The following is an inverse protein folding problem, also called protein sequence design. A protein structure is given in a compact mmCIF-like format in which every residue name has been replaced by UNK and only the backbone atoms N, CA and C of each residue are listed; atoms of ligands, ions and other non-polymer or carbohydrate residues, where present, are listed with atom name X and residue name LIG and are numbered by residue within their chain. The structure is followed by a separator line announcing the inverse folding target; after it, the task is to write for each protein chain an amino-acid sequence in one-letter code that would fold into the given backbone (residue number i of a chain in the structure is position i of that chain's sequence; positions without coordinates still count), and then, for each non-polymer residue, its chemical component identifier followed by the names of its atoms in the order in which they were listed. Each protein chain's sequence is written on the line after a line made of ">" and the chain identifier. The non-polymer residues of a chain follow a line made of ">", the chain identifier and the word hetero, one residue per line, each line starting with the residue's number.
data_IF_448446730239
#
_entry.id   IF_448446730239
#
_cell.length_a   1.000
_cell.length_b   1.000
_cell.length_c   1.000
_cell.angle_alpha   90.00
_cell.angle_beta   90.00
_cell.angle_gamma   90.00
#
_symmetry.space_group_name_H-M   'P 1'
#
loop_
_entity.id
_entity.type
_entity.pdbx_description
1 polymer ?
#
# COMPACT_ATOMS: atom_id res chain seq x y z
N UNK A 1 68.31 -14.81 -1.73
CA UNK A 1 67.12 -13.55 -1.51
C UNK A 1 66.73 -13.84 -2.49
N UNK A 2 64.85 -14.26 -1.90
CA UNK A 2 63.62 -14.56 -2.84
C UNK A 2 62.85 -12.96 -3.05
N UNK A 3 63.01 -12.61 -4.14
CA UNK A 3 61.78 -11.46 -4.27
C UNK A 3 60.32 -12.03 -4.49
N UNK A 4 59.35 -10.95 -4.18
CA UNK A 4 58.13 -11.75 -4.32
C UNK A 4 58.01 -11.24 -5.88
N UNK A 5 57.81 -11.84 -7.26
CA UNK A 5 56.85 -11.54 -8.02
C UNK A 5 55.55 -11.07 -8.14
N UNK A 6 55.04 -9.62 -7.52
CA UNK A 6 53.80 -9.24 -8.01
C UNK A 6 52.95 -10.15 -9.02
N UNK A 7 52.02 -10.45 -7.89
CA UNK A 7 50.41 -11.29 -9.09
C UNK A 7 49.90 -10.66 -10.32
N UNK A 8 49.73 -10.86 -11.60
CA UNK A 8 50.21 -10.46 -12.90
C UNK A 8 48.02 -9.33 -12.58
N UNK A 9 47.62 -9.34 -11.74
CA UNK A 9 46.09 -8.84 -11.81
C UNK A 9 46.62 -6.96 -11.27
N UNK A 10 47.70 -6.48 -10.88
CA UNK A 10 48.15 -5.53 -10.38
C UNK A 10 48.54 -4.70 -11.66
N UNK A 11 49.21 -5.05 -12.87
CA UNK A 11 49.64 -4.92 -13.99
C UNK A 11 48.69 -4.66 -14.91
N UNK A 12 47.05 -5.08 -14.88
CA UNK A 12 46.41 -5.18 -15.90
C UNK A 12 45.56 -3.50 -15.80
N UNK A 13 46.08 -3.15 -14.58
CA UNK A 13 44.73 -1.73 -14.29
C UNK A 13 45.45 -0.47 -15.08
N UNK A 14 47.04 -0.84 -15.20
CA UNK A 14 47.69 0.39 -16.25
C UNK A 14 47.14 0.18 -17.70
N UNK A 15 46.59 -0.62 -17.76
CA UNK A 15 46.51 -0.87 -19.94
C UNK A 15 45.70 -0.49 -20.28
N UNK A 16 44.01 -0.55 -19.58
CA UNK A 16 43.07 0.27 -20.06
C UNK A 16 42.55 1.14 -19.36
N UNK A 17 42.58 2.63 -19.38
CA UNK A 17 42.31 3.69 -18.46
C UNK A 17 40.68 3.79 -18.90
N UNK A 18 40.20 3.10 -20.03
CA UNK A 18 38.55 3.38 -19.56
C UNK A 18 37.81 1.95 -19.80
N UNK A 19 38.81 0.48 -19.12
CA UNK A 19 38.04 -0.26 -18.84
C UNK A 19 37.44 0.01 -17.54
N UNK A 20 37.48 0.98 -16.52
CA UNK A 20 37.12 1.54 -15.71
C UNK A 20 36.17 2.11 -15.97
N UNK A 21 36.07 2.75 -16.90
CA UNK A 21 34.56 3.70 -17.69
C UNK A 21 33.80 2.86 -17.90
N UNK A 22 34.33 1.49 -18.71
CA UNK A 22 33.26 0.61 -19.12
C UNK A 22 32.75 -0.24 -17.76
N UNK A 23 33.28 -0.70 -17.14
CA UNK A 23 32.90 -1.40 -15.27
C UNK A 23 31.95 -0.48 -14.63
N UNK A 24 32.25 1.05 -14.89
CA UNK A 24 31.61 1.65 -14.20
C UNK A 24 30.27 2.02 -14.75
N UNK A 25 30.34 2.09 -15.98
CA UNK A 25 29.35 2.22 -16.88
C UNK A 25 28.29 0.81 -16.99
N UNK A 26 28.69 -0.09 -16.78
CA UNK A 26 28.15 -1.52 -16.62
C UNK A 26 27.38 -1.51 -15.39
N UNK A 27 28.43 -0.97 -13.97
CA UNK A 27 27.70 -0.68 -12.66
C UNK A 27 27.11 0.37 -12.74
N UNK A 28 26.88 1.14 -13.40
CA UNK A 28 25.74 2.71 -13.80
C UNK A 28 24.24 1.91 -14.34
N UNK A 29 24.91 0.75 -15.21
CA UNK A 29 23.53 0.44 -16.10
C UNK A 29 22.48 -0.39 -15.12
N UNK A 30 23.40 -0.66 -14.08
CA UNK A 30 22.62 -1.62 -12.95
C UNK A 30 21.63 -0.72 -12.03
N UNK A 31 20.31 -0.76 -12.42
CA UNK A 31 19.52 0.68 -11.66
C UNK A 31 19.82 0.04 -10.05
N UNK A 32 20.22 1.51 -10.11
CA UNK A 32 20.83 1.50 -8.15
C UNK A 32 19.28 0.78 -7.29
N UNK A 33 18.07 0.60 -7.79
CA UNK A 33 16.91 0.91 -6.95
C UNK A 33 17.15 -0.19 -6.04
N UNK A 34 16.55 0.21 -5.13
CA UNK A 34 16.04 -0.81 -4.02
C UNK A 34 15.85 -2.42 -4.17
N UNK A 35 14.93 -2.07 -5.35
CA UNK A 35 13.95 -3.56 -5.76
C UNK A 35 15.19 -4.27 -6.26
N UNK A 36 16.23 -3.74 -7.44
CA UNK A 36 17.23 -4.47 -7.94
C UNK A 36 18.00 -5.00 -6.83
N UNK A 37 18.65 -4.15 -6.29
CA UNK A 37 19.41 -4.82 -4.92
C UNK A 37 18.87 -5.75 -3.94
N UNK A 38 17.36 -5.77 -3.85
CA UNK A 38 16.62 -7.19 -2.99
C UNK A 38 16.39 -8.67 -3.85
N UNK A 39 16.67 -8.52 -5.41
CA UNK A 39 16.68 -9.21 -6.16
C UNK A 39 18.28 -10.11 -6.39
N UNK A 40 19.02 -9.09 -6.31
CA UNK A 40 20.81 -9.71 -5.96
C UNK A 40 21.04 -10.22 -4.80
N UNK A 41 20.52 -9.64 -3.84
CA UNK A 41 20.28 -10.54 -2.46
C UNK A 41 19.58 -11.53 -2.27
N UNK A 42 18.13 -11.84 -3.05
CA UNK A 42 17.53 -13.37 -3.72
C UNK A 42 18.82 -14.32 -3.94
N UNK A 43 19.24 -13.85 -5.31
CA UNK A 43 19.70 -15.01 -5.99
C UNK A 43 21.62 -15.34 -5.16
N UNK A 44 22.40 -14.19 -4.77
CA UNK A 44 23.24 -14.56 -3.92
C UNK A 44 23.20 -15.38 -3.03
N UNK A 45 21.75 -15.05 -2.10
CA UNK A 45 21.10 -16.47 -0.80
C UNK A 45 21.29 -17.58 -1.50
N UNK A 46 20.40 -17.66 -2.93
CA UNK A 46 20.66 -19.57 -3.20
C UNK A 46 21.91 -19.57 -4.15
N UNK A 47 22.62 -18.66 -4.12
CA UNK A 47 23.79 -19.57 -4.51
C UNK A 47 24.87 -19.71 -3.52
N UNK A 48 24.96 -18.87 -2.78
CA UNK A 48 25.85 -18.40 -1.42
C UNK A 48 25.37 -18.69 -0.32
N UNK A 49 25.42 -19.82 0.74
CA UNK A 49 25.03 -20.05 1.48
C UNK A 49 25.59 -19.29 3.35
N UNK A 50 26.73 -18.10 2.73
CA UNK A 50 26.66 -17.37 4.20
C UNK A 50 26.87 -15.81 3.68
N UNK A 51 26.42 -15.38 4.88
CA UNK A 51 26.10 -13.89 5.23
C UNK A 51 27.13 -12.88 4.95
N UNK A 52 28.26 -13.61 5.24
CA UNK A 52 29.43 -12.67 4.77
C UNK A 52 29.76 -12.31 3.33
N UNK A 53 29.66 -13.19 2.59
CA UNK A 53 29.94 -13.26 1.31
C UNK A 53 28.77 -12.82 0.37
N UNK A 54 28.02 -12.81 0.49
CA UNK A 54 26.76 -11.59 0.29
C UNK A 54 26.46 -10.54 0.39
N UNK A 55 27.67 -9.82 1.76
CA UNK A 55 27.95 -8.75 2.00
C UNK A 55 28.71 -7.62 0.80
N UNK A 56 30.24 -8.94 1.16
CA UNK A 56 31.54 -8.76 0.26
C UNK A 56 30.88 -8.26 -1.43
N UNK A 57 30.17 -9.26 -1.98
CA UNK A 57 29.56 -8.85 -3.25
C UNK A 57 28.56 -7.71 -3.61
N UNK A 58 27.91 -7.50 -2.59
CA UNK A 58 26.87 -6.51 -2.82
C UNK A 58 27.79 -5.52 -3.08
N UNK A 59 28.61 -4.99 -2.31
CA UNK A 59 29.38 -3.90 -2.07
C UNK A 59 30.36 -3.78 -3.60
N UNK A 60 30.93 -4.85 -3.85
CA UNK A 60 31.29 -4.91 -5.03
C UNK A 60 30.87 -4.80 -6.28
N UNK A 61 29.49 -4.95 -6.29
CA UNK A 61 28.50 -4.83 -7.29
C UNK A 61 27.80 -3.55 -7.22
N UNK A 62 27.27 -2.75 -6.10
CA UNK A 62 26.74 -1.58 -6.21
C UNK A 62 27.68 -0.27 -5.24
N UNK A 63 28.65 -0.84 -4.68
CA UNK A 63 30.09 0.05 -4.31
C UNK A 63 28.89 1.25 -2.93
N UNK A 64 28.90 2.35 -3.22
CA UNK A 64 28.72 3.38 -1.72
C UNK A 64 26.98 3.00 -2.24
N UNK A 65 26.23 2.99 -3.32
CA UNK A 65 24.90 2.90 -3.22
C UNK A 65 24.38 1.82 -2.82
N UNK A 66 25.28 0.48 -2.63
CA UNK A 66 24.44 -0.94 -1.72
C UNK A 66 23.93 -0.14 -0.83
N UNK A 67 22.73 -0.98 -0.39
CA UNK A 67 22.21 -0.55 0.60
C UNK A 67 22.71 -1.06 2.10
N UNK A 68 22.65 -0.33 3.50
CA UNK A 68 23.36 -0.68 4.14
C UNK A 68 22.71 -2.25 4.86
N UNK A 69 24.16 -2.72 5.81
CA UNK A 69 24.43 -4.36 6.01
C UNK A 69 23.05 -4.59 7.06
N UNK A 70 22.46 -4.06 7.53
CA UNK A 70 21.15 -4.40 8.35
C UNK A 70 19.98 -5.01 7.48
N UNK A 71 19.96 -3.83 6.56
CA UNK A 71 19.15 -4.42 5.62
C UNK A 71 18.91 -5.62 5.21
N UNK A 72 20.27 -5.67 4.28
CA UNK A 72 20.75 -6.94 4.09
C UNK A 72 20.21 -8.03 4.63
N UNK A 73 20.79 -7.99 6.27
CA UNK A 73 20.84 -9.34 6.68
C UNK A 73 18.95 -9.67 6.85
N UNK A 74 17.62 -8.60 7.23
CA UNK A 74 16.88 -8.22 7.30
C UNK A 74 16.55 -9.39 6.05
N UNK A 75 16.51 -8.97 4.51
CA UNK A 75 15.87 -9.77 3.53
C UNK A 75 16.35 -11.02 3.57
N UNK A 76 17.75 -11.14 3.91
CA UNK A 76 18.09 -12.49 4.23
C UNK A 76 17.53 -13.85 4.34
N UNK A 77 16.96 -13.06 6.34
CA UNK A 77 16.21 -13.76 7.05
C UNK A 77 14.69 -13.93 6.26
N UNK A 78 14.35 -12.77 5.45
CA UNK A 78 12.96 -13.17 4.57
C UNK A 78 12.85 -14.00 3.52
N UNK A 79 14.19 -14.11 3.31
CA UNK A 79 14.20 -15.03 1.57
C UNK A 79 14.59 -16.73 2.61
N UNK A 80 15.22 -17.17 3.81
CA UNK A 80 15.22 -17.91 4.37
C UNK A 80 13.28 -18.21 4.50
N UNK A 81 12.86 -17.55 5.49
CA UNK A 81 11.28 -17.58 5.91
C UNK A 81 10.56 -18.20 3.95
N UNK A 82 11.25 -18.15 3.10
CA UNK A 82 10.14 -18.13 2.01
C UNK A 82 9.46 -17.43 1.42
N UNK A 83 9.55 -15.99 2.35
CA UNK A 83 8.96 -14.60 1.72
C UNK A 83 9.83 -13.94 0.46
N UNK A 84 9.20 -14.61 -0.90
CA UNK A 84 10.18 -13.90 -1.80
C UNK A 84 9.37 -13.02 -2.50
N UNK A 85 8.57 -12.07 -1.57
CA UNK A 85 7.87 -10.81 -2.43
C UNK A 85 8.95 -9.61 -2.28
N UNK A 86 9.53 -9.25 -3.58
CA UNK A 86 10.36 -8.37 -3.65
C UNK A 86 9.82 -6.96 -3.95
N UNK A 87 8.00 -6.94 -3.78
CA UNK A 87 7.36 -5.54 -4.04
C UNK A 87 7.36 -4.90 -2.18
N UNK A 88 7.27 -3.92 -2.48
CA UNK A 88 6.91 -3.72 -0.21
C UNK A 88 5.27 -3.32 -0.68
N UNK A 89 5.19 -4.51 0.27
CA UNK A 89 3.55 -4.53 0.94
C UNK A 89 3.33 -3.42 1.28
N UNK A 90 2.24 -3.10 1.04
CA UNK A 90 1.11 -1.76 0.81
C UNK A 90 2.01 -1.70 2.51
N UNK A 91 1.94 -0.56 2.93
CA UNK A 91 2.33 -0.07 4.26
C UNK A 91 0.94 -0.06 4.81
N UNK A 92 0.74 -0.25 6.17
CA UNK A 92 -0.44 -0.21 7.29
C UNK A 92 -0.39 1.45 7.23
N UNK A 93 -1.59 1.82 6.40
CA UNK A 93 -1.37 3.89 6.54
C UNK A 93 -2.12 3.83 8.52
N UNK A 94 -1.37 4.71 9.24
CA UNK A 94 -1.86 5.15 10.27
C UNK A 94 -3.25 5.19 10.27
N UNK A 95 -4.14 5.29 9.34
CA UNK A 95 -5.69 5.67 9.70
C UNK A 95 -6.27 4.15 10.13
N UNK A 96 -5.34 2.99 9.33
CA UNK A 96 -6.34 1.80 9.41
C UNK A 96 -5.63 1.03 10.88
N UNK A 97 -4.94 2.15 11.86
CA UNK A 97 -4.71 1.57 12.80
C UNK A 97 -5.79 2.13 13.80
N UNK A 98 -6.15 3.56 13.56
CA UNK A 98 -7.21 3.68 14.50
C UNK A 98 -8.49 3.81 14.31
N UNK A 99 -8.88 2.95 13.26
CA UNK A 99 -9.96 2.46 12.40
C UNK A 99 -10.25 0.75 12.54
N UNK A 100 -10.74 1.03 14.15
CA UNK A 100 -10.76 -0.43 14.44
C UNK A 100 -12.30 -1.01 14.00
N UNK A 101 -12.40 -2.18 13.40
CA UNK A 101 -13.98 -2.94 13.16
C UNK A 101 -14.99 -2.41 13.76
N UNK A 102 -14.83 -2.19 15.23
CA UNK A 102 -15.72 -1.79 15.86
C UNK A 102 -16.85 0.09 15.47
N UNK A 103 -15.23 0.59 15.68
CA UNK A 103 -15.74 2.09 15.26
C UNK A 103 -16.30 2.07 13.57
N UNK A 104 -16.17 1.23 12.96
CA UNK A 104 -16.71 1.35 11.57
C UNK A 104 -18.56 1.13 12.05
N UNK A 105 -18.75 -0.46 12.02
CA UNK A 105 -20.02 -0.61 12.62
C UNK A 105 -20.92 0.35 13.40
N UNK A 106 -20.18 1.38 14.74
CA UNK A 106 -20.68 2.38 14.90
C UNK A 106 -21.19 3.01 14.18
N UNK A 107 -20.56 3.73 13.04
CA UNK A 107 -20.63 4.85 12.39
C UNK A 107 -21.92 4.08 11.40
N UNK A 108 -21.57 2.73 10.77
CA UNK A 108 -22.60 2.48 10.11
C UNK A 108 -24.01 2.67 10.38
N UNK A 109 -23.94 2.23 11.96
CA UNK A 109 -25.58 2.18 12.72
C UNK A 109 -25.98 3.21 12.89
N UNK A 110 -25.15 4.39 12.94
CA UNK A 110 -25.68 5.52 13.21
C UNK A 110 -26.51 5.95 11.80
N UNK A 111 -26.12 5.97 10.83
CA UNK A 111 -26.08 6.12 9.58
C UNK A 111 -27.75 5.15 9.18
N UNK A 112 -27.62 4.75 9.27
CA UNK A 112 -28.76 3.84 9.36
C UNK A 112 -30.13 3.96 10.07
N UNK A 113 -29.80 4.49 11.29
CA UNK A 113 -30.91 4.77 12.24
C UNK A 113 -31.17 6.37 11.79
N UNK A 114 -30.30 7.27 11.47
CA UNK A 114 -30.58 8.78 10.91
C UNK A 114 -29.86 9.10 9.53
N UNK A 115 -30.30 8.97 8.01
CA UNK A 115 -30.01 9.32 6.81
C UNK A 115 -29.72 10.62 6.75
N UNK A 116 -29.49 11.46 7.77
CA UNK A 116 -29.64 12.98 8.47
C UNK A 116 -28.24 13.81 8.68
N UNK A 117 -28.18 12.76 9.66
CA UNK A 117 -27.18 12.51 10.72
C UNK A 117 -25.64 13.46 9.75
N UNK A 118 -24.90 14.81 10.33
CA UNK A 118 -23.67 15.06 10.42
C UNK A 118 -22.19 14.60 10.63
N UNK A 119 -21.41 14.23 9.38
CA UNK A 119 -19.98 14.24 9.78
C UNK A 119 -19.56 14.32 11.26
N UNK A 120 -19.96 15.75 11.68
CA UNK A 120 -19.14 16.56 12.53
C UNK A 120 -20.33 15.99 13.78
N UNK A 121 -21.48 15.44 13.87
CA UNK A 121 -22.16 14.65 15.60
C UNK A 121 -21.69 14.00 15.26
N UNK A 122 -21.55 12.89 14.11
CA UNK A 122 -20.64 11.41 14.32
C UNK A 122 -19.19 11.18 15.04
N UNK A 123 -18.46 12.53 14.64
CA UNK A 123 -17.56 13.09 15.40
C UNK A 123 -17.20 13.39 16.34
N UNK A 124 -17.64 14.05 17.09
CA UNK A 124 -18.39 14.22 18.76
C UNK A 124 -18.68 13.24 19.13
N UNK A 125 -19.45 12.32 18.98
CA UNK A 125 -20.13 10.70 19.53
C UNK A 125 -19.79 9.73 19.80
N UNK A 126 -18.47 10.04 18.87
CA UNK A 126 -16.92 9.09 18.68
C UNK A 126 -16.26 8.87 19.27
N UNK A 127 -15.64 10.57 19.61
CA UNK A 127 -14.71 11.14 19.94
C UNK A 127 -13.23 11.48 18.80
N UNK A 128 -13.66 11.13 17.62
CA UNK A 128 -12.85 10.73 16.53
C UNK A 128 -12.64 11.87 15.56
N UNK A 129 -11.25 12.01 15.06
CA UNK A 129 -11.21 13.57 13.97
C UNK A 129 -12.52 12.74 12.82
N UNK A 130 -13.01 14.55 12.39
CA UNK A 130 -13.55 14.79 11.13
C UNK A 130 -13.15 13.97 9.85
N UNK A 131 -12.09 13.80 9.82
CA UNK A 131 -11.29 13.66 8.82
C UNK A 131 -11.37 12.25 8.65
N UNK A 132 -11.23 11.57 9.88
CA UNK A 132 -11.43 9.58 9.82
C UNK A 132 -12.84 9.32 9.80
N UNK A 133 -13.83 10.50 10.16
CA UNK A 133 -15.12 9.89 9.95
C UNK A 133 -15.20 9.96 8.31
N UNK A 134 -15.47 11.02 7.71
CA UNK A 134 -15.14 10.97 6.58
C UNK A 134 -14.83 10.13 5.38
N UNK A 135 -13.47 9.80 5.86
CA UNK A 135 -12.76 8.36 5.35
C UNK A 135 -13.65 7.38 5.32
N UNK A 136 -14.19 6.92 6.89
CA UNK A 136 -14.84 5.62 7.11
C UNK A 136 -16.69 5.97 5.88
N UNK A 137 -16.83 6.91 5.93
CA UNK A 137 -18.37 6.84 5.46
C UNK A 137 -18.09 6.83 4.06
N UNK A 138 -16.74 7.58 3.27
CA UNK A 138 -16.95 7.44 1.87
C UNK A 138 -16.03 6.41 1.29
N UNK A 139 -14.94 6.38 1.70
CA UNK A 139 -13.99 4.65 1.42
C UNK A 139 -14.10 4.00 1.77
N UNK A 140 -14.67 3.54 3.02
CA UNK A 140 -14.68 2.02 3.92
C UNK A 140 -16.21 1.69 3.48
N UNK A 141 -17.33 2.17 4.05
CA UNK A 141 -18.70 2.24 3.59
C UNK A 141 -19.51 2.77 2.22
N UNK A 142 -18.87 3.52 1.81
CA UNK A 142 -19.19 3.85 0.31
C UNK A 142 -20.43 4.84 0.10
N UNK A 143 -20.35 4.96 1.25
CA UNK A 143 -21.86 6.34 1.44
C UNK A 143 -22.24 7.62 0.61
N UNK A 144 -22.44 7.93 -0.35
CA UNK A 144 -22.47 9.28 -0.63
C UNK A 144 -23.58 9.82 -0.23
N UNK A 145 -23.81 11.54 -0.43
CA UNK A 145 -25.00 12.42 0.35
C UNK A 145 -25.60 12.52 -0.90
N UNK A 146 -27.27 12.32 -1.44
CA UNK A 146 -27.72 12.23 -1.90
C UNK A 146 -28.68 13.66 -1.54
N UNK A 147 -28.81 14.25 -2.43
CA UNK A 147 -29.61 15.75 -2.17
C UNK A 147 -31.09 15.46 -3.13
N UNK A 148 -32.10 14.42 -2.16
CA UNK A 148 -33.31 13.72 -2.88
C UNK A 148 -34.33 16.05 -2.99
N UNK A 149 -34.88 15.89 -3.87
CA UNK A 149 -35.69 17.10 -4.20
C UNK A 149 -37.05 16.90 -3.72
N UNK A 150 -37.49 18.25 -2.64
CA UNK A 150 -38.37 18.05 -1.47
C UNK A 150 -39.89 17.41 -2.14
N UNK A 151 -40.61 16.52 -1.29
CA UNK A 151 -41.67 15.97 -2.10
C UNK A 151 -42.75 17.31 -1.17
N UNK A 152 -43.71 17.60 -2.20
CA UNK A 152 -44.69 18.48 -1.80
C UNK A 152 -45.07 17.76 -0.57
N UNK A 153 -45.64 18.97 0.39
CA UNK A 153 -46.01 18.81 1.65
C UNK A 153 -47.85 18.26 1.73
N UNK A 154 -47.96 17.08 0.84
CA UNK A 154 -49.78 16.50 0.70
C UNK A 154 -49.95 16.20 1.95
N UNK A 155 -51.37 17.11 1.98
CA UNK A 155 -52.21 16.52 3.48
C UNK A 155 -52.56 15.12 3.01
N UNK A 156 -53.07 14.67 4.19
CA UNK A 156 -53.73 12.78 4.70
C UNK A 156 -54.71 13.17 3.30
N UNK A 157 -55.57 14.52 2.76
CA UNK A 157 -56.59 13.34 1.87
C UNK A 157 -56.01 13.91 0.13
N UNK A 158 -54.98 15.13 0.26
CA UNK A 158 -54.06 14.48 -1.09
C UNK A 158 -53.51 13.04 -0.80
N UNK A 159 -53.38 12.59 -0.22
CA UNK A 159 -52.21 10.89 -0.37
C UNK A 159 -53.34 10.09 -0.40
N UNK A 160 -54.20 9.93 0.45
CA UNK A 160 -55.57 9.45 -0.41
C UNK A 160 -56.33 9.65 -1.57
N UNK A 161 -56.69 10.89 -2.42
CA UNK A 161 -57.07 10.69 -3.25
C UNK A 161 -55.45 10.23 -4.63
N UNK A 162 -54.49 10.89 -4.16
CA UNK A 162 -53.23 9.82 -5.05
C UNK A 162 -53.66 8.46 -4.85
N UNK A 163 -53.71 7.71 -4.27
CA UNK A 163 -53.95 6.44 -3.51
C UNK A 163 -55.07 5.60 -4.58
N UNK A 164 -56.05 6.52 -4.57
CA UNK A 164 -57.66 6.17 -5.21
C UNK A 164 -57.03 6.33 -6.74
N UNK A 165 -56.51 7.13 -7.37
CA UNK A 165 -56.54 6.99 -8.47
C UNK A 165 -55.57 6.60 -9.43
N UNK A 166 -54.64 5.78 -8.79
CA UNK A 166 -54.03 4.45 -9.24
C UNK A 166 -54.16 3.40 -9.69
N UNK A 167 -54.58 3.41 -11.09
CA UNK A 167 -55.73 2.36 -11.27
C UNK A 167 -55.28 0.73 -11.43
N UNK A 168 -54.47 0.32 -10.67
CA UNK A 168 -53.82 -0.42 -9.96
C UNK A 168 -54.53 -1.52 -8.58
N UNK A 169 -55.58 -0.08 -8.26
CA UNK A 169 -56.08 -0.36 -6.49
C UNK A 169 -57.67 -0.81 -7.06
N UNK A 170 -58.69 0.13 -8.39
CA UNK A 170 -59.15 -0.55 -8.94
C UNK A 170 -60.05 -1.89 -9.14
N UNK A 171 -59.25 -2.39 -9.62
CA UNK A 171 -59.24 -3.86 -10.24
C UNK A 171 -59.20 -5.19 -9.22
N UNK A 172 -59.32 -4.63 -7.48
CA UNK A 172 -59.90 -5.67 -6.51
C UNK A 172 -60.84 -5.39 -5.86
N UNK A 173 -62.09 -4.19 -6.27
CA UNK A 173 -63.00 -4.50 -6.28
C UNK A 173 -64.51 -4.86 -6.69
N UNK A 174 -64.09 -5.51 -7.31
CA UNK A 174 -65.28 -6.02 -8.71
C UNK A 174 -65.00 -8.03 -8.49
N UNK A 175 -64.56 -8.72 -7.20
CA UNK A 175 -64.53 -10.32 -7.24
C UNK A 175 -65.16 -9.95 -5.71
#
# INVERSE_FOLDING_TARGET
>A
MVFPVAPAYLTASHQYPHFWRVVSAVRCMMDSSRSVQREVIQFLRAEEGHASQIYRRMKEVFGEQSVEQCTKFRWCQRYEAGLVNIKDFPRPGQMHAVTNSATISTVDELIRQNCRITTREIAVGLLVSKGTVHHIIHKTLGYAKVCTQWPKHLSENQKTARWELDPSATQERLH
#
